data_IF_971203570043
#
_entry.id   IF_971203570043
#
_cell.length_a   1.000
_cell.length_b   1.000
_cell.length_c   1.000
_cell.angle_alpha   90.00
_cell.angle_beta   90.00
_cell.angle_gamma   90.00
#
_symmetry.space_group_name_H-M   'P 1'
#
loop_
_entity.id
_entity.type
_entity.pdbx_description
1 polymer ?
#
# COMPACT_ATOMS: atom_id res chain seq x y z
N UNK A 1 -39.33 21.74 -11.82
CA UNK A 1 -38.08 22.38 -12.50
C UNK A 1 -36.29 21.62 -12.75
N UNK A 2 -36.37 21.64 -13.53
CA UNK A 2 -35.19 21.17 -14.61
C UNK A 2 -34.06 20.53 -14.70
N UNK A 3 -34.01 19.55 -14.64
CA UNK A 3 -32.95 17.90 -14.34
C UNK A 3 -32.69 18.09 -15.49
N UNK A 4 -32.99 18.60 -16.91
CA UNK A 4 -32.22 18.16 -17.84
C UNK A 4 -30.75 19.81 -18.20
N UNK A 5 -31.07 21.21 -17.55
CA UNK A 5 -29.96 21.70 -17.81
C UNK A 5 -28.45 21.62 -17.30
N UNK A 6 -28.74 20.42 -16.17
CA UNK A 6 -27.21 20.13 -15.15
C UNK A 6 -26.38 19.11 -15.83
N UNK A 7 -26.98 18.20 -16.77
CA UNK A 7 -26.44 16.94 -17.82
C UNK A 7 -25.23 17.80 -18.80
N UNK A 8 -25.84 18.77 -19.89
CA UNK A 8 -24.98 19.05 -20.32
C UNK A 8 -23.41 19.84 -20.44
N UNK A 9 -23.56 20.32 -19.27
CA UNK A 9 -22.84 21.23 -18.62
C UNK A 9 -21.07 19.82 -18.22
N UNK A 10 -21.97 19.16 -17.58
CA UNK A 10 -20.91 18.16 -16.71
C UNK A 10 -20.20 17.19 -18.29
N UNK A 11 -20.59 16.88 -19.01
CA UNK A 11 -20.55 16.25 -20.45
C UNK A 11 -19.32 16.39 -21.08
N UNK A 12 -19.54 18.12 -20.96
CA UNK A 12 -18.61 19.21 -21.70
C UNK A 12 -17.52 19.42 -20.97
N UNK A 13 -17.26 19.23 -19.75
CA UNK A 13 -16.33 18.88 -18.37
C UNK A 13 -15.71 18.44 -18.77
N UNK A 14 -16.17 17.05 -18.57
CA UNK A 14 -15.75 15.54 -19.15
C UNK A 14 -14.90 15.27 -20.23
N UNK A 15 -15.51 15.80 -21.19
CA UNK A 15 -14.94 15.55 -22.56
C UNK A 15 -13.81 16.30 -22.30
N UNK A 16 -13.54 17.77 -21.92
CA UNK A 16 -12.14 18.93 -21.87
C UNK A 16 -11.68 18.12 -20.94
N UNK A 17 -11.75 17.66 -20.08
CA UNK A 17 -10.64 16.90 -19.35
C UNK A 17 -10.06 15.61 -19.80
N UNK A 18 -10.69 14.88 -20.48
CA UNK A 18 -10.40 13.88 -21.39
C UNK A 18 -9.55 14.29 -22.53
N UNK A 19 -9.80 15.06 -23.29
CA UNK A 19 -8.65 16.18 -24.35
C UNK A 19 -7.69 16.10 -23.41
N UNK A 20 -7.57 16.86 -22.15
CA UNK A 20 -6.03 17.84 -21.74
C UNK A 20 -5.63 16.55 -21.39
N UNK A 21 -5.51 15.14 -20.80
CA UNK A 21 -5.24 14.08 -20.13
C UNK A 21 -4.77 13.43 -22.00
N UNK A 22 -5.35 13.91 -22.64
CA UNK A 22 -4.80 12.78 -24.13
C UNK A 22 -3.56 14.09 -24.90
N UNK A 23 -3.54 15.26 -24.49
CA UNK A 23 -3.16 15.92 -25.14
C UNK A 23 -1.66 16.39 -23.80
N UNK A 24 -1.44 15.72 -22.86
CA UNK A 24 -0.05 15.44 -21.83
C UNK A 24 0.50 14.64 -22.53
N UNK A 25 0.13 13.45 -22.80
CA UNK A 25 0.37 11.98 -23.58
C UNK A 25 1.15 12.41 -24.43
N UNK A 26 0.99 13.17 -25.75
CA UNK A 26 1.16 13.75 -26.65
C UNK A 26 2.41 14.11 -26.76
N UNK A 27 2.71 15.40 -25.72
CA UNK A 27 3.72 16.05 -25.90
C UNK A 27 5.00 15.43 -25.10
N UNK A 28 4.54 14.44 -24.06
CA UNK A 28 5.75 13.74 -23.38
C UNK A 28 6.61 12.38 -24.37
N UNK A 29 5.76 11.84 -25.27
CA UNK A 29 6.73 11.20 -26.50
C UNK A 29 7.23 11.92 -27.47
N UNK A 30 7.50 13.03 -28.04
CA UNK A 30 8.09 13.68 -28.91
C UNK A 30 9.31 14.41 -28.20
N UNK A 31 9.59 14.15 -26.70
CA UNK A 31 10.60 15.01 -25.65
C UNK A 31 11.84 14.06 -25.78
N UNK A 32 11.17 12.68 -25.52
CA UNK A 32 12.56 11.68 -24.76
C UNK A 32 13.32 11.23 -26.00
N UNK A 33 13.47 11.53 -27.51
CA UNK A 33 13.63 10.85 -28.47
C UNK A 33 15.05 11.56 -28.87
N UNK A 34 15.00 13.31 -28.26
CA UNK A 34 15.79 13.70 -28.70
C UNK A 34 17.08 13.66 -27.64
N UNK A 35 16.89 14.17 -26.40
CA UNK A 35 17.91 13.87 -25.44
C UNK A 35 19.53 12.87 -25.41
N UNK A 36 18.54 11.48 -25.70
CA UNK A 36 19.40 10.61 -25.64
C UNK A 36 21.32 10.27 -26.80
N UNK A 37 20.70 11.03 -27.43
CA UNK A 37 21.26 10.88 -28.57
C UNK A 37 22.99 11.90 -28.01
N UNK A 38 23.16 12.77 -27.83
CA UNK A 38 24.30 13.77 -27.22
C UNK A 38 24.94 13.90 -26.60
N UNK A 39 24.29 12.69 -24.97
CA UNK A 39 25.20 12.35 -23.80
C UNK A 39 26.28 11.36 -23.57
N UNK A 40 26.04 10.41 -24.64
CA UNK A 40 27.05 9.49 -24.93
C UNK A 40 28.06 9.52 -25.75
N UNK A 41 28.54 10.98 -26.56
CA UNK A 41 29.28 11.69 -27.26
C UNK A 41 30.42 12.50 -26.60
N UNK A 42 30.55 13.07 -25.16
CA UNK A 42 31.03 14.05 -24.06
C UNK A 42 31.74 13.20 -22.91
N UNK A 43 31.41 11.54 -23.06
CA UNK A 43 32.12 10.67 -21.96
C UNK A 43 33.46 10.10 -22.16
N UNK A 44 33.64 9.77 -23.38
CA UNK A 44 34.66 8.98 -23.80
C UNK A 44 36.06 9.72 -24.09
N UNK A 45 36.01 10.88 -23.16
CA UNK A 45 37.16 11.75 -23.97
C UNK A 45 38.39 12.12 -22.60
N UNK A 46 37.85 11.70 -21.76
CA UNK A 46 38.41 12.19 -20.31
C UNK A 46 38.89 11.44 -19.26
N UNK A 47 39.48 10.07 -20.04
CA UNK A 47 40.25 8.55 -19.35
C UNK A 47 41.36 8.47 -19.93
N UNK A 48 41.93 9.38 -19.92
CA UNK A 48 43.29 9.02 -20.28
C UNK A 48 44.71 10.10 -19.57
N UNK A 49 44.63 9.57 -18.19
CA UNK A 49 46.58 10.16 -17.60
C UNK A 49 46.25 9.92 -16.11
N UNK A 50 47.60 9.99 -16.23
CA UNK A 50 48.11 9.50 -14.53
C UNK A 50 47.89 8.12 -13.57
N UNK A 51 48.51 7.36 -13.81
CA UNK A 51 48.55 6.23 -13.04
C UNK A 51 49.93 6.61 -12.66
N UNK A 52 50.70 6.88 -11.13
CA UNK A 52 51.76 6.97 -10.55
C UNK A 52 51.62 5.92 -9.36
N UNK A 53 52.51 5.08 -9.16
CA UNK A 53 52.35 4.12 -7.49
C UNK A 53 52.36 4.57 -6.99
N UNK A 54 51.31 4.20 -6.06
CA UNK A 54 50.78 4.27 -4.95
C UNK A 54 51.86 3.66 -4.01
N UNK A 55 52.60 4.68 -2.91
CA UNK A 55 52.86 4.41 -1.81
C UNK A 55 52.11 3.73 -0.84
N UNK A 56 52.08 3.12 0.41
CA UNK A 56 51.33 2.65 1.06
C UNK A 56 50.71 3.80 2.59
N UNK A 57 49.91 4.33 1.74
CA UNK A 57 49.02 5.37 2.93
C UNK A 57 48.22 4.48 3.68
N UNK A 58 48.67 4.66 4.97
CA UNK A 58 47.09 4.83 5.69
C UNK A 58 46.22 5.03 5.78
N UNK A 59 44.71 4.25 5.21
CA UNK A 59 43.49 4.89 4.70
C UNK A 59 43.57 5.71 5.10
N UNK A 60 43.45 7.22 4.48
CA UNK A 60 42.59 8.22 5.15
C UNK A 60 41.05 7.79 5.76
N UNK A 61 40.00 7.81 6.61
CA UNK A 61 39.35 7.67 7.09
C UNK A 61 38.33 8.15 5.85
N UNK A 62 37.38 7.21 5.41
CA UNK A 62 36.68 7.60 4.16
C UNK A 62 35.38 8.68 4.51
N UNK A 63 35.98 9.38 4.83
CA UNK A 63 34.87 10.72 5.19
C UNK A 63 33.39 10.68 4.55
N UNK A 64 33.34 10.42 3.02
CA UNK A 64 32.80 10.59 2.05
C UNK A 64 31.62 9.22 2.23
N UNK A 65 32.45 8.03 2.51
CA UNK A 65 31.34 7.02 2.77
C UNK A 65 30.31 7.27 4.25
N UNK A 66 31.24 7.62 5.26
CA UNK A 66 30.27 7.75 6.57
C UNK A 66 29.48 9.09 6.27
N UNK A 67 29.68 10.13 5.35
CA UNK A 67 28.64 10.88 5.53
C UNK A 67 27.46 10.27 4.57
N UNK A 68 27.85 9.56 3.56
CA UNK A 68 26.54 9.04 2.78
C UNK A 68 25.80 7.83 3.64
N UNK A 69 26.64 6.85 4.59
CA UNK A 69 25.77 6.51 5.27
C UNK A 69 24.96 7.31 6.10
N UNK A 70 25.54 7.84 6.64
CA UNK A 70 25.23 9.09 7.71
C UNK A 70 23.27 9.44 7.08
N UNK A 71 23.72 10.11 5.66
CA UNK A 71 22.48 10.97 5.44
C UNK A 71 21.14 9.83 4.61
N UNK A 72 21.92 8.71 4.62
CA UNK A 72 20.52 7.80 4.03
C UNK A 72 20.15 6.82 5.43
N UNK A 73 20.79 6.45 6.44
CA UNK A 73 20.20 6.46 7.67
C UNK A 73 18.85 7.36 8.09
N UNK A 74 19.59 8.68 8.01
CA UNK A 74 18.79 10.26 8.57
C UNK A 74 17.53 9.78 7.38
N UNK A 75 17.61 9.70 6.42
CA UNK A 75 16.18 9.57 5.34
C UNK A 75 15.48 8.22 5.76
N UNK A 76 16.05 6.96 5.70
CA UNK A 76 15.59 6.14 6.40
C UNK A 76 14.61 5.99 7.31
N UNK A 77 15.69 6.83 8.27
CA UNK A 77 14.57 6.87 10.27
C UNK A 77 13.62 8.00 9.70
N UNK A 78 13.73 8.88 9.35
CA UNK A 78 12.62 9.86 8.91
C UNK A 78 11.60 9.30 8.20
N UNK A 79 11.41 8.07 7.21
CA UNK A 79 11.05 7.86 6.79
C UNK A 79 10.05 7.01 7.87
N UNK A 80 11.03 6.03 7.96
CA UNK A 80 10.34 5.25 9.14
C UNK A 80 9.29 6.06 9.69
N UNK A 81 9.80 7.41 10.58
CA UNK A 81 8.96 8.18 11.60
C UNK A 81 7.66 8.58 10.38
N UNK A 82 7.61 8.86 9.44
CA UNK A 82 6.75 9.40 8.47
C UNK A 82 5.17 8.04 8.55
N UNK A 83 6.35 6.71 8.40
CA UNK A 83 4.64 5.57 8.17
C UNK A 83 4.96 5.37 9.81
N UNK A 84 5.54 5.60 10.60
CA UNK A 84 4.94 5.43 11.94
C UNK A 84 3.50 6.07 12.29
N UNK A 85 3.58 7.22 12.03
CA UNK A 85 2.50 8.44 12.16
C UNK A 85 1.30 8.00 11.38
N UNK A 86 1.74 6.76 10.38
CA UNK A 86 0.44 6.34 9.20
C UNK A 86 -0.13 5.78 10.73
N UNK A 87 -0.17 5.34 11.84
CA UNK A 87 -0.92 4.41 12.55
C UNK A 87 -2.07 5.47 12.86
N UNK A 88 -1.41 6.46 13.91
CA UNK A 88 -2.70 7.91 14.46
C UNK A 88 -3.57 7.87 12.89
N UNK A 89 -3.31 8.31 12.01
CA UNK A 89 -4.01 8.09 10.19
C UNK A 89 -5.31 7.17 10.49
N UNK A 90 -4.58 5.90 9.96
CA UNK A 90 -5.42 4.46 10.21
C UNK A 90 -6.49 4.86 10.98
N UNK A 91 -6.41 4.59 12.52
CA UNK A 91 -6.89 4.84 13.49
C UNK A 91 -8.39 5.93 13.29
N UNK A 92 -7.81 7.01 13.23
CA UNK A 92 -8.34 8.42 12.73
C UNK A 92 -9.44 8.10 11.79
N UNK A 93 -9.51 7.14 10.61
CA UNK A 93 -10.19 6.86 9.59
C UNK A 93 -10.60 5.62 10.10
N UNK A 94 -10.77 4.62 10.53
CA UNK A 94 -11.80 3.49 11.05
C UNK A 94 -12.49 4.14 12.15
N UNK A 95 -12.05 4.91 13.24
CA UNK A 95 -12.72 5.79 14.07
C UNK A 95 -14.00 6.53 13.30
N UNK A 96 -13.26 7.42 12.74
CA UNK A 96 -14.33 8.14 11.85
C UNK A 96 -15.23 8.01 10.96
N UNK A 97 -15.20 6.47 10.11
CA UNK A 97 -16.43 5.83 9.36
C UNK A 97 -16.61 4.74 10.07
N UNK A 98 -16.28 4.48 11.96
CA UNK A 98 -17.32 3.47 12.53
C UNK A 98 -18.40 4.24 13.50
N UNK A 99 -19.43 3.64 14.23
CA UNK A 99 -19.71 3.76 15.60
C UNK A 99 -19.18 4.30 15.89
N UNK A 100 -19.55 5.50 16.90
CA UNK A 100 -18.95 5.91 17.98
C UNK A 100 -19.12 5.04 19.08
N UNK A 101 -19.52 4.19 20.02
CA UNK A 101 -19.66 3.14 20.77
C UNK A 101 -18.31 2.16 20.54
N UNK A 102 -17.94 2.11 19.50
CA UNK A 102 -16.84 1.00 19.68
C UNK A 102 -15.45 2.15 19.00
N UNK A 103 -15.21 3.06 19.23
CA UNK A 103 -13.96 4.22 18.98
C UNK A 103 -12.92 3.62 20.24
N UNK A 104 -13.34 3.36 20.85
CA UNK A 104 -11.68 2.95 21.93
C UNK A 104 -11.15 1.89 21.62
N UNK A 105 -12.42 0.53 21.48
CA UNK A 105 -11.83 -0.49 20.49
C UNK A 105 -10.92 -0.31 19.53
N UNK A 106 -11.28 0.33 18.65
CA UNK A 106 -10.93 0.49 17.21
C UNK A 106 -9.33 1.27 17.99
N UNK A 107 -9.16 2.54 18.57
CA UNK A 107 -8.14 2.89 18.93
C UNK A 107 -7.04 1.67 20.02
N UNK A 108 -7.79 0.69 20.36
CA UNK A 108 -7.17 -0.39 20.62
C UNK A 108 -6.29 -1.32 20.03
N UNK A 109 -7.36 -1.62 19.41
CA UNK A 109 -6.66 -2.18 18.22
C UNK A 109 -5.42 -1.35 17.18
N UNK A 110 -5.38 -0.23 17.11
CA UNK A 110 -4.51 0.24 16.28
C UNK A 110 -3.03 0.14 16.94
N UNK A 111 -3.40 0.47 18.01
CA UNK A 111 -2.32 0.23 19.03
C UNK A 111 -1.63 -1.37 19.56
N UNK A 112 -2.70 -2.42 19.21
CA UNK A 112 -2.02 -3.70 19.30
C UNK A 112 -1.44 -4.48 17.56
N UNK A 113 -1.59 -3.43 16.89
CA UNK A 113 -0.75 -3.83 15.57
C UNK A 113 0.11 -3.73 15.33
N UNK A 114 0.70 -2.40 15.83
CA UNK A 114 1.75 -2.16 16.40
C UNK A 114 2.53 -2.60 17.59
N UNK A 115 2.32 -2.64 18.64
CA UNK A 115 2.79 -3.04 19.79
C UNK A 115 3.42 -4.58 19.40
N UNK A 116 2.44 -5.63 18.87
CA UNK A 116 2.90 -7.01 18.84
C UNK A 116 2.91 -7.28 17.21
N UNK A 117 2.98 -6.27 16.37
CA UNK A 117 3.33 -6.26 15.26
C UNK A 117 4.81 -5.92 15.44
N UNK A 118 5.32 -5.30 16.10
CA UNK A 118 6.89 -4.76 16.40
C UNK A 118 7.40 -5.61 16.92
N UNK A 119 6.99 -6.21 17.79
CA UNK A 119 7.65 -7.56 18.62
C UNK A 119 7.49 -8.61 18.15
N UNK A 120 6.63 -9.14 17.51
CA UNK A 120 6.81 -10.14 17.22
C UNK A 120 7.54 -10.31 15.59
N UNK A 121 7.60 -9.25 15.01
CA UNK A 121 8.48 -9.03 13.53
C UNK A 121 9.57 -9.19 14.04
N UNK A 122 9.95 -8.60 14.79
CA UNK A 122 11.63 -8.28 15.42
C UNK A 122 11.68 -9.58 15.99
N UNK A 123 10.87 -10.68 16.56
CA UNK A 123 11.07 -11.66 17.14
C UNK A 123 11.51 -13.47 16.17
N UNK A 124 10.67 -12.96 15.08
CA UNK A 124 10.65 -14.09 14.16
C UNK A 124 10.45 -13.67 12.60
N UNK A 125 9.37 -12.47 12.38
CA UNK A 125 9.24 -12.04 10.80
C UNK A 125 9.96 -11.76 10.10
N UNK A 126 11.11 -10.71 10.44
CA UNK A 126 11.94 -10.29 10.19
C UNK A 126 12.71 -10.71 9.35
N UNK A 127 13.56 -12.14 10.47
CA UNK A 127 14.76 -13.22 9.77
C UNK A 127 13.59 -14.47 8.80
N UNK A 128 12.05 -14.59 8.82
CA UNK A 128 11.37 -15.05 7.64
C UNK A 128 11.13 -14.33 6.39
N UNK A 129 11.49 -12.64 6.59
CA UNK A 129 11.45 -11.75 5.59
C UNK A 129 12.75 -11.57 4.66
N UNK A 130 13.63 -11.66 5.19
CA UNK A 130 15.22 -11.33 5.10
C UNK A 130 16.16 -12.21 5.54
N UNK A 131 15.88 -13.45 5.71
CA UNK A 131 16.67 -14.31 5.42
C UNK A 131 16.98 -15.20 4.95
N UNK A 132 18.20 -15.96 4.43
CA UNK A 132 18.42 -16.77 3.32
C UNK A 132 17.45 -17.46 3.01
N UNK A 133 17.15 -17.85 1.90
CA UNK A 133 15.47 -18.99 1.27
C UNK A 133 15.18 -18.56 -0.22
N UNK A 134 14.89 -19.41 -0.17
CA UNK A 134 13.65 -19.17 -1.62
C UNK A 134 12.30 -19.09 -1.95
N UNK A 135 11.92 -19.47 -1.04
CA UNK A 135 10.45 -19.38 -0.92
C UNK A 135 10.18 -18.75 0.98
N UNK A 136 10.93 -19.15 1.93
CA UNK A 136 11.05 -18.22 2.81
C UNK A 136 12.24 -18.54 3.54
N UNK A 137 12.17 -17.59 4.15
CA UNK A 137 14.06 -16.75 4.86
C UNK A 137 14.12 -17.78 6.11
N UNK A 138 15.25 -18.17 6.29
CA UNK A 138 15.46 -18.38 7.82
C UNK A 138 14.98 -17.65 9.04
N UNK A 139 14.66 -18.47 9.82
CA UNK A 139 14.34 -17.44 11.13
C UNK A 139 15.33 -17.42 12.09
N UNK A 140 15.77 -16.07 12.18
CA UNK A 140 16.94 -15.96 13.27
C UNK A 140 16.96 -14.99 14.73
N UNK A 141 15.45 -15.73 14.96
CA UNK A 141 14.66 -15.27 16.38
C UNK A 141 15.41 -14.39 17.07
N UNK A 142 15.62 -12.80 16.49
CA UNK A 142 16.02 -11.33 17.59
C UNK A 142 17.31 -10.97 17.04
N UNK A 143 18.05 -12.29 16.11
CA UNK A 143 19.69 -12.33 15.86
C UNK A 143 19.33 -11.37 14.15
N UNK A 144 19.77 -10.07 14.34
CA UNK A 144 20.02 -9.31 13.24
C UNK A 144 21.09 -9.30 12.24
N UNK A 145 22.59 -10.17 12.41
CA UNK A 145 23.63 -10.09 11.78
C UNK A 145 23.60 -11.04 10.80
N UNK A 146 22.97 -11.61 10.25
CA UNK A 146 22.44 -11.97 8.92
C UNK A 146 22.53 -10.86 8.13
N UNK A 147 22.09 -9.99 8.25
CA UNK A 147 21.47 -8.11 7.66
C UNK A 147 22.87 -7.69 6.81
N UNK A 148 23.01 -7.57 5.46
CA UNK A 148 24.24 -6.61 5.17
C UNK A 148 23.89 -6.28 3.73
N UNK A 149 23.39 -4.97 4.19
CA UNK A 149 21.94 -3.67 2.82
C UNK A 149 22.89 -2.60 2.64
N UNK A 150 23.98 -2.57 3.94
CA UNK A 150 25.18 -0.88 3.39
C UNK A 150 24.34 -0.51 4.32
N UNK A 151 23.22 -0.64 5.21
CA UNK A 151 22.89 0.59 6.11
C UNK A 151 22.31 -0.32 7.71
N UNK A 152 22.59 0.68 8.62
CA UNK A 152 22.35 0.00 10.06
C UNK A 152 21.25 -0.66 10.31
N UNK A 153 21.64 -1.78 10.74
CA UNK A 153 20.21 -2.97 10.48
C UNK A 153 19.02 -2.86 11.40
N UNK A 154 19.36 -2.03 12.90
CA UNK A 154 18.20 -1.39 13.53
C UNK A 154 17.11 -0.43 12.74
N UNK A 155 17.82 0.53 11.81
CA UNK A 155 17.24 1.04 11.33
C UNK A 155 16.52 0.48 10.23
N UNK A 156 16.63 -0.45 9.50
CA UNK A 156 16.39 -0.65 8.52
C UNK A 156 15.35 -1.95 8.87
N UNK A 157 15.70 -2.41 10.25
CA UNK A 157 14.60 -3.51 11.21
C UNK A 157 13.57 -2.49 11.32
N UNK A 158 13.23 -1.49 12.17
CA UNK A 158 12.54 -0.44 12.07
C UNK A 158 11.48 0.08 11.26
N UNK A 159 12.41 0.39 10.17
CA UNK A 159 11.81 1.23 8.71
C UNK A 159 10.96 -0.30 8.37
N UNK A 160 11.32 -1.60 8.44
CA UNK A 160 10.48 -2.68 7.39
C UNK A 160 9.47 -3.28 8.56
N UNK A 161 9.33 -2.57 10.12
CA UNK A 161 8.58 -3.23 10.73
C UNK A 161 6.62 -2.16 10.81
N UNK A 162 7.23 -1.07 10.46
CA UNK A 162 6.69 -0.19 10.48
C UNK A 162 5.71 -0.73 8.72
N UNK A 163 5.68 -1.10 7.46
CA UNK A 163 5.34 -1.47 6.70
C UNK A 163 4.89 -3.02 7.42
N UNK A 164 4.80 -3.73 8.04
CA UNK A 164 4.37 -5.23 8.20
C UNK A 164 3.12 -4.85 9.28
N UNK A 165 3.29 -3.44 9.97
CA UNK A 165 2.29 -3.24 11.23
C UNK A 165 1.11 -2.48 10.20
N UNK A 166 1.60 -1.47 9.20
CA UNK A 166 0.66 -1.37 7.81
C UNK A 166 -0.51 -2.33 7.67
N UNK A 167 0.24 -3.58 7.43
CA UNK A 167 -0.70 -4.72 6.49
C UNK A 167 -1.45 -5.06 7.27
N UNK A 168 -0.98 -5.45 8.99
CA UNK A 168 -1.99 -5.42 9.57
C UNK A 168 -3.29 -4.76 10.25
N UNK A 169 -2.54 -3.36 9.95
CA UNK A 169 -4.05 -2.61 10.20
C UNK A 169 -4.82 -2.42 9.37
N UNK A 170 -5.03 -2.77 7.99
CA UNK A 170 -5.62 -2.64 7.10
C UNK A 170 -6.82 -3.52 7.10
N UNK A 171 -6.30 -4.96 8.14
CA UNK A 171 -7.29 -6.04 8.04
C UNK A 171 -8.51 -5.46 9.26
N UNK A 172 -8.05 -4.50 10.48
CA UNK A 172 -8.97 -4.07 11.28
C UNK A 172 -10.03 -3.19 10.93
N UNK A 173 -10.17 -2.57 9.84
CA UNK A 173 -10.93 -1.97 9.51
C UNK A 173 -12.12 -2.84 9.05
N UNK A 174 -11.77 -2.95 7.82
CA UNK A 174 -13.03 -4.34 7.40
C UNK A 174 -13.72 -5.27 8.66
N UNK A 175 -13.20 -5.50 9.70
CA UNK A 175 -13.98 -6.31 10.61
C UNK A 175 -13.92 -5.78 12.05
N UNK A 176 -14.24 -4.09 11.70
CA UNK A 176 -14.76 -3.01 12.99
C UNK A 176 -16.09 -3.67 13.33
N UNK A 177 -16.50 -3.49 14.77
CA UNK A 177 -17.63 -3.13 15.42
C UNK A 177 -18.31 -4.38 15.74
N UNK A 178 -17.54 -5.63 15.40
CA UNK A 178 -17.87 -6.68 15.19
C UNK A 178 -17.43 -7.99 16.03
N UNK A 179 -16.07 -7.47 15.69
CA UNK A 179 -15.01 -8.19 15.79
C UNK A 179 -14.49 -8.57 17.53
N UNK A 180 -14.30 -9.94 18.18
CA UNK A 180 -13.68 -9.76 19.18
C UNK A 180 -12.37 -9.59 19.39
N UNK A 181 -12.01 -8.64 20.41
CA UNK A 181 -10.36 -8.71 21.02
C UNK A 181 -9.36 -9.00 21.11
N UNK A 182 -9.73 -10.57 21.91
CA UNK A 182 -8.70 -11.59 22.03
C UNK A 182 -8.54 -12.39 20.28
N UNK A 183 -9.86 -12.13 19.39
CA UNK A 183 -9.51 -12.70 18.13
C UNK A 183 -8.43 -12.10 17.03
N UNK A 184 -8.97 -10.53 17.58
CA UNK A 184 -8.20 -9.47 16.91
C UNK A 184 -6.58 -9.84 17.22
N UNK A 185 -5.86 -10.03 18.37
CA UNK A 185 -4.70 -10.29 18.70
C UNK A 185 -4.49 -11.49 18.02
N UNK A 186 -4.70 -12.42 17.66
CA UNK A 186 -4.61 -13.93 17.53
C UNK A 186 -4.21 -13.43 16.07
N UNK A 187 -5.10 -12.97 15.46
CA UNK A 187 -4.65 -12.87 14.10
C UNK A 187 -3.84 -12.12 13.24
N UNK A 188 -3.93 -10.87 14.19
CA UNK A 188 -2.08 -10.09 14.27
C UNK A 188 -1.23 -10.66 13.76
N UNK A 189 -0.95 -11.44 15.33
CA UNK A 189 0.11 -12.56 14.96
C UNK A 189 0.28 -13.38 13.99
N UNK A 190 -1.08 -13.69 13.52
CA UNK A 190 -0.29 -14.58 11.85
C UNK A 190 -0.19 -14.07 11.04
N UNK A 191 -0.89 -12.65 11.20
CA UNK A 191 0.00 -11.64 9.74
C UNK A 191 1.55 -11.40 9.98
N UNK A 192 1.41 -10.68 11.29
CA UNK A 192 3.09 -10.19 11.38
C UNK A 192 3.99 -11.58 11.59
N UNK A 193 3.76 -12.85 11.87
CA UNK A 193 4.70 -13.32 11.53
C UNK A 193 4.76 -14.44 10.85
N UNK A 194 3.75 -14.78 9.73
CA UNK A 194 3.85 -15.99 8.94
C UNK A 194 3.19 -15.23 7.40
N UNK A 195 1.99 -14.37 7.11
CA UNK A 195 1.49 -13.80 6.10
C UNK A 195 2.77 -13.30 5.67
N UNK A 196 2.37 -12.15 6.18
CA UNK A 196 3.13 -10.77 6.00
C UNK A 196 4.71 -11.23 5.13
N UNK A 197 5.63 -11.71 6.32
CA UNK A 197 6.96 -11.68 5.97
C UNK A 197 7.52 -12.62 4.75
N UNK A 198 6.30 -13.74 4.72
CA UNK A 198 6.93 -15.04 3.67
C UNK A 198 6.46 -14.09 2.59
N UNK A 199 5.29 -13.76 2.35
CA UNK A 199 4.90 -12.74 0.70
C UNK A 199 5.71 -11.49 0.31
N UNK A 200 6.61 -11.34 1.57
CA UNK A 200 7.39 -9.82 1.56
C UNK A 200 8.63 -10.70 1.24
N UNK A 201 9.00 -11.89 1.42
CA UNK A 201 10.45 -12.49 1.15
C UNK A 201 10.59 -12.89 -0.09
N UNK A 202 8.96 -13.24 -0.98
CA UNK A 202 9.12 -13.19 -2.43
C UNK A 202 9.66 -12.25 -3.05
N UNK A 203 9.29 -11.16 -2.89
CA UNK A 203 9.54 -9.74 -3.45
C UNK A 203 10.54 -8.95 -2.69
N UNK A 204 10.58 -8.78 -1.57
CA UNK A 204 12.01 -8.27 -0.96
C UNK A 204 13.06 -8.40 -0.14
N UNK A 205 12.59 -9.83 0.13
CA UNK A 205 13.86 -10.62 0.90
C UNK A 205 14.58 -11.38 0.32
N UNK A 206 14.69 -11.01 -1.40
CA UNK A 206 15.70 -11.88 -2.55
C UNK A 206 14.88 -13.35 -2.79
N UNK A 207 13.76 -13.77 -2.26
CA UNK A 207 12.71 -14.72 -2.87
C UNK A 207 12.53 -14.91 -4.14
N UNK A 208 12.27 -15.49 -5.04
CA UNK A 208 12.06 -16.78 -6.30
C UNK A 208 11.08 -15.37 -7.17
N UNK A 209 9.97 -14.30 -6.64
CA UNK A 209 9.61 -13.44 -7.65
C UNK A 209 10.54 -12.51 -7.66
N UNK A 210 11.55 -12.07 -7.03
CA UNK A 210 13.08 -11.00 -7.78
C UNK A 210 13.78 -11.43 -7.94
N UNK A 211 14.21 -12.84 -8.22
CA UNK A 211 15.31 -13.35 -8.66
C UNK A 211 15.60 -13.34 -10.18
N UNK A 212 16.28 -12.45 -10.23
CA UNK A 212 16.79 -11.98 -11.25
C UNK A 212 17.44 -13.22 -12.47
N UNK A 213 18.36 -14.08 -12.07
CA UNK A 213 19.83 -14.76 -11.99
C UNK A 213 18.60 -15.58 -13.42
N UNK A 214 19.60 -15.53 -14.42
CA UNK A 214 19.56 -16.35 -15.89
C UNK A 214 18.99 -18.00 -15.42
N UNK A 215 18.12 -18.33 -16.00
CA UNK A 215 17.25 -19.45 -15.70
C UNK A 215 16.04 -19.42 -14.62
N UNK A 216 16.52 -18.72 -13.79
CA UNK A 216 15.24 -18.36 -12.45
C UNK A 216 14.06 -18.70 -13.38
N UNK A 217 12.88 -19.12 -12.58
CA UNK A 217 11.34 -19.07 -12.38
C UNK A 217 10.39 -17.62 -13.78
N UNK A 218 11.19 -16.73 -12.98
CA UNK A 218 10.43 -15.35 -13.66
C UNK A 218 11.37 -15.27 -14.73
N UNK A 219 12.69 -14.96 -14.58
CA UNK A 219 13.09 -14.46 -15.96
C UNK A 219 12.64 -15.84 -17.03
N UNK A 220 12.83 -16.89 -16.94
CA UNK A 220 12.74 -18.25 -17.72
C UNK A 220 11.37 -17.83 -18.34
N UNK A 221 9.96 -17.83 -17.62
CA UNK A 221 8.36 -16.98 -17.96
C UNK A 221 8.66 -16.10 -18.51
N UNK A 222 9.07 -14.90 -18.30
CA UNK A 222 8.66 -13.26 -18.23
C UNK A 222 9.48 -12.82 -19.05
N UNK A 223 10.54 -12.94 -18.56
CA UNK A 223 12.65 -12.21 -19.35
C UNK A 223 12.62 -11.13 -18.30
N UNK A 224 11.70 -11.41 -17.18
CA UNK A 224 11.92 -10.16 -16.42
C UNK A 224 11.30 -10.67 -14.86
N UNK A 225 11.64 -9.81 -13.62
CA UNK A 225 11.17 -10.02 -12.44
C UNK A 225 10.21 -9.25 -11.93
N UNK A 226 9.30 -9.65 -10.82
CA UNK A 226 8.21 -8.70 -10.33
C UNK A 226 8.61 -7.63 -9.64
N UNK A 227 7.99 -6.56 -9.99
CA UNK A 227 8.22 -5.24 -8.95
C UNK A 227 7.39 -4.92 -8.28
N UNK A 228 7.47 -4.07 -6.93
CA UNK A 228 6.69 -3.42 -6.22
C UNK A 228 7.46 -3.02 -5.11
N UNK A 229 8.08 -1.34 -5.70
CA UNK A 229 8.38 -0.66 -5.09
C UNK A 229 8.54 -0.31 -3.74
N UNK A 230 7.78 -0.22 -3.16
CA UNK A 230 6.60 0.36 -2.14
C UNK A 230 5.75 -0.36 -1.30
N UNK A 231 5.21 -1.24 -2.11
CA UNK A 231 4.19 -2.69 -1.00
C UNK A 231 2.44 -2.17 -2.20
N UNK A 232 2.12 -1.58 -3.45
CA UNK A 232 1.02 -2.08 -3.83
C UNK A 232 0.35 -3.28 -3.36
N UNK A 233 1.39 -4.61 -3.59
CA UNK A 233 0.93 -5.78 -3.45
C UNK A 233 1.18 -6.33 -2.22
N UNK A 234 2.54 -6.04 -1.91
CA UNK A 234 3.27 -6.81 -0.15
C UNK A 234 3.10 -5.94 1.03
N UNK A 235 2.56 -5.10 0.51
CA UNK A 235 1.76 -4.68 2.04
C UNK A 235 -0.08 -4.28 2.04
N UNK A 236 -0.35 -3.67 0.94
CA UNK A 236 -2.01 -3.01 0.67
C UNK A 236 -2.51 -4.18 0.17
N UNK A 237 -2.35 -5.09 -0.98
CA UNK A 237 -2.98 -5.85 -1.68
C UNK A 237 -3.15 -7.23 -0.60
N UNK A 238 -1.54 -7.62 0.47
CA UNK A 238 -2.05 -8.32 1.49
C UNK A 238 -3.00 -8.07 2.31
N UNK A 239 -2.65 -6.65 3.02
CA UNK A 239 -4.10 -6.76 3.97
C UNK A 239 -5.60 -6.16 3.50
N UNK A 240 -5.35 -6.16 2.02
CA UNK A 240 -6.63 -5.75 1.70
C UNK A 240 -7.59 -7.10 1.04
N UNK A 241 -6.77 -8.44 0.89
CA UNK A 241 -7.04 -9.54 0.64
C UNK A 241 -7.67 -10.12 1.79
N UNK A 242 -6.99 -10.44 2.58
CA UNK A 242 -7.01 -11.06 4.34
C UNK A 242 -8.35 -10.11 5.02
N UNK A 243 -8.73 -9.06 4.67
CA UNK A 243 -9.81 -7.99 5.33
C UNK A 243 -11.11 -8.54 4.78
N UNK A 244 -10.71 -8.53 2.90
CA UNK A 244 -12.24 -9.43 2.33
C UNK A 244 -12.27 -10.79 3.07
N UNK A 245 -11.80 -11.41 3.01
CA UNK A 245 -11.88 -13.01 3.40
C UNK A 245 -12.28 -12.95 4.81
N UNK A 246 -11.75 -11.97 5.49
CA UNK A 246 -12.20 -11.83 7.19
C UNK A 246 -13.90 -11.16 7.36
N UNK A 247 -13.99 -10.27 6.45
CA UNK A 247 -15.37 -9.99 6.59
C UNK A 247 -16.39 -10.32 6.12
N UNK A 248 -16.09 -11.68 5.24
CA UNK A 248 -16.89 -12.57 4.65
C UNK A 248 -16.99 -13.78 5.67
N UNK A 249 -16.39 -13.93 6.26
CA UNK A 249 -16.43 -15.19 7.55
C UNK A 249 -16.81 -14.62 8.30
N UNK A 250 -16.89 -13.35 9.30
CA UNK A 250 -17.14 -12.48 10.24
C UNK A 250 -18.55 -12.23 10.05
N UNK A 251 -19.39 -12.31 8.90
CA UNK A 251 -20.62 -12.33 8.47
C UNK A 251 -20.71 -10.35 8.64
N UNK A 252 -22.15 -9.86 7.90
CA UNK A 252 -22.57 -8.52 7.89
C UNK A 252 -22.41 -7.90 9.87
N UNK A 253 -22.61 -6.71 10.38
CA UNK A 253 -23.09 -5.59 11.01
C UNK A 253 -24.78 -6.22 10.86
N UNK A 254 -24.94 -6.21 12.49
CA UNK A 254 -26.38 -6.30 12.84
C UNK A 254 -26.92 -4.88 11.86
N UNK A 255 -28.04 -5.58 10.90
CA UNK A 255 -29.15 -4.33 10.44
C UNK A 255 -28.35 -3.84 9.38
N UNK A 256 -27.31 -4.15 8.77
CA UNK A 256 -26.78 -4.02 7.39
C UNK A 256 -27.17 -4.26 5.93
N UNK A 257 -28.01 -5.73 5.91
CA UNK A 257 -29.29 -5.61 5.13
C UNK A 257 -30.17 -6.09 5.27
N UNK A 258 -31.12 -5.41 5.05
CA UNK A 258 -32.85 -5.41 4.87
C UNK A 258 -33.15 -7.04 4.99
N UNK A 259 -34.22 -7.39 4.90
CA UNK A 259 -35.25 -8.81 4.95
C UNK A 259 -35.61 -8.95 3.45
N UNK A 260 -35.36 -7.76 2.59
CA UNK A 260 -35.12 -7.71 1.39
C UNK A 260 -33.77 -8.06 0.43
N UNK A 261 -32.52 -8.05 1.45
CA UNK A 261 -31.49 -8.19 0.48
C UNK A 261 -31.01 -6.98 0.52
N UNK A 262 -31.45 -6.21 0.67
CA UNK A 262 -30.87 -4.95 -0.04
C UNK A 262 -30.14 -4.12 1.26
N UNK A 263 -28.89 -3.19 0.76
CA UNK A 263 -27.60 -2.82 1.30
C UNK A 263 -27.89 -1.44 2.06
N UNK A 264 -27.88 -1.40 3.78
CA UNK A 264 -28.38 -0.21 4.34
C UNK A 264 -27.12 0.85 4.46
N UNK A 265 -27.40 2.07 4.49
CA UNK A 265 -26.18 2.34 5.55
C UNK A 265 -26.00 2.43 6.70
N UNK A 266 -24.96 2.34 7.00
CA UNK A 266 -24.44 2.66 8.64
C UNK A 266 -23.55 3.43 8.77
N UNK A 267 -23.75 5.16 8.58
CA UNK A 267 -23.08 5.81 8.63
C UNK A 267 -21.75 6.47 9.82
N UNK A 268 -20.66 6.59 9.97
CA UNK A 268 -20.06 6.47 10.50
C UNK A 268 -20.13 7.69 11.43
N UNK A 269 -19.65 7.87 12.62
CA UNK A 269 -20.16 8.83 13.52
C UNK A 269 -19.25 10.46 12.89
N UNK A 270 -18.00 10.31 12.95
CA UNK A 270 -17.23 11.93 12.60
C UNK A 270 -16.19 11.65 10.86
N UNK A 271 -17.17 12.30 10.26
CA UNK A 271 -16.09 12.25 8.82
C UNK A 271 -15.20 13.36 8.95
N UNK A 272 -15.03 14.23 9.89
CA UNK A 272 -13.86 15.04 10.26
C UNK A 272 -12.85 14.83 11.28
N UNK A 273 -13.08 13.45 11.87
CA UNK A 273 -12.14 12.84 11.97
C UNK A 273 -11.64 11.87 11.05
N UNK A 274 -12.23 11.25 10.02
CA UNK A 274 -11.89 10.46 8.84
C UNK A 274 -11.06 11.53 8.11
N UNK A 275 -11.54 12.42 7.52
CA UNK A 275 -10.82 13.49 6.83
C UNK A 275 -9.22 13.45 7.48
N UNK A 276 -9.62 14.06 8.58
CA UNK A 276 -8.20 14.36 9.67
C UNK A 276 -6.76 13.10 9.33
N UNK A 277 -7.83 11.96 9.64
CA UNK A 277 -7.09 10.69 9.39
C UNK A 277 -6.22 10.55 8.37
N UNK A 278 -7.22 10.83 7.17
CA UNK A 278 -6.13 10.79 6.27
C UNK A 278 -5.77 11.55 5.17
N UNK A 279 -5.76 13.13 5.73
CA UNK A 279 -4.55 14.13 5.97
C UNK A 279 -3.02 13.33 6.15
N UNK A 280 -3.29 12.86 7.14
CA UNK A 280 -2.34 11.99 8.33
C UNK A 280 -1.76 11.20 7.01
N UNK A 281 -3.23 10.05 6.80
CA UNK A 281 -1.98 9.06 5.88
C UNK A 281 -1.45 9.37 4.25
N UNK A 282 -1.51 10.76 4.00
CA UNK A 282 -1.42 10.81 2.50
C UNK A 282 -0.01 12.10 3.25
N UNK A 283 0.18 12.30 4.75
CA UNK A 283 1.54 12.86 4.60
C UNK A 283 2.80 11.33 5.19
N UNK A 284 2.09 10.50 6.03
CA UNK A 284 3.12 9.66 5.80
C UNK A 284 3.52 8.91 4.58
N UNK A 285 2.23 9.14 4.02
CA UNK A 285 3.17 7.99 2.42
C UNK A 285 4.23 8.98 1.60
N UNK A 286 4.59 10.12 1.83
CA UNK A 286 5.81 10.98 1.55
C UNK A 286 7.18 10.20 2.51
N UNK A 287 7.07 9.32 3.88
CA UNK A 287 7.58 8.58 3.87
C UNK A 287 7.36 6.50 3.44
N UNK A 288 6.09 6.70 3.40
CA UNK A 288 5.86 5.41 2.52
C UNK A 288 7.25 4.87 1.05
N UNK A 289 6.18 6.26 0.31
CA UNK A 289 6.96 5.65 -1.15
C UNK A 289 8.53 6.23 -0.99
N UNK A 290 8.77 7.81 -1.15
CA UNK A 290 9.58 8.59 -1.03
C UNK A 290 11.11 7.66 -0.18
N UNK A 291 10.60 7.41 1.21
CA UNK A 291 11.26 6.73 1.57
C UNK A 291 11.79 5.06 1.50
N UNK A 292 11.18 4.58 0.69
CA UNK A 292 11.34 3.24 0.07
C UNK A 292 12.67 3.05 -0.80
N UNK A 293 13.31 4.87 -1.30
CA UNK A 293 14.34 4.87 -2.03
C UNK A 293 15.67 3.98 -1.01
N UNK A 294 15.48 4.25 0.10
CA UNK A 294 16.48 3.78 1.45
C UNK A 294 17.95 4.62 1.03
N UNK A 295 17.84 5.66 0.40
CA UNK A 295 19.36 6.47 0.03
C UNK A 295 18.89 8.07 -0.17
N UNK A 296 19.75 8.77 0.05
CA UNK A 296 19.56 9.85 0.22
C UNK A 296 20.65 11.16 -0.35
N UNK A 297 22.32 10.09 -0.63
CA UNK A 297 23.05 10.68 -0.29
C UNK A 297 24.06 11.12 -1.92
N UNK A 298 23.11 10.54 -2.79
CA UNK A 298 24.26 10.74 -4.24
C UNK A 298 22.88 11.91 -4.62
N UNK A 299 23.19 12.75 -6.11
CA UNK A 299 22.62 13.05 -6.87
C UNK A 299 20.92 12.50 -7.47
N UNK A 300 21.60 11.39 -7.61
CA UNK A 300 20.72 9.84 -8.33
C UNK A 300 19.48 9.94 -7.59
N UNK A 301 19.84 9.80 -6.05
CA UNK A 301 18.98 9.23 -5.30
C UNK A 301 17.86 10.52 -4.47
N UNK A 302 18.51 11.83 -4.94
CA UNK A 302 17.48 13.11 -4.57
C UNK A 302 16.56 13.11 -5.95
N UNK A 303 16.92 12.72 -7.37
CA UNK A 303 16.28 12.80 -8.58
C UNK A 303 15.01 11.61 -8.21
N UNK A 304 15.23 10.50 -7.48
CA UNK A 304 14.53 9.64 -7.08
C UNK A 304 13.15 9.81 -6.44
N UNK A 305 14.09 10.34 -5.38
CA UNK A 305 13.07 10.79 -3.84
C UNK A 305 12.34 11.86 -4.52
N UNK A 306 12.85 13.00 -5.02
CA UNK A 306 11.62 13.95 -5.79
C UNK A 306 11.24 13.30 -6.58
N UNK A 307 11.08 12.80 -7.78
CA UNK A 307 10.30 12.13 -8.82
C UNK A 307 9.24 11.34 -7.63
N UNK A 308 9.75 10.72 -6.74
CA UNK A 308 9.00 9.82 -6.04
C UNK A 308 7.92 10.06 -5.09
N UNK A 309 8.36 11.36 -4.79
CA UNK A 309 7.28 12.54 -4.07
C UNK A 309 5.93 12.76 -5.16
N UNK A 310 6.27 13.08 -5.90
CA UNK A 310 5.39 14.22 -7.31
C UNK A 310 4.82 12.96 -7.41
N UNK A 311 4.62 11.73 -8.21
CA UNK A 311 4.15 10.90 -8.91
C UNK A 311 3.43 10.33 -7.66
N UNK A 312 3.55 10.31 -6.24
CA UNK A 312 2.97 9.76 -5.18
C UNK A 312 1.94 10.88 -5.04
N UNK A 313 1.78 12.34 -4.86
CA UNK A 313 1.17 13.08 -4.68
C UNK A 313 0.28 13.20 -6.15
N UNK A 314 0.26 13.05 -7.36
CA UNK A 314 -0.39 13.47 -8.49
C UNK A 314 -1.17 12.07 -8.38
N UNK A 315 -0.85 10.97 -7.96
CA UNK A 315 -1.92 9.84 -7.77
C UNK A 315 -2.73 9.83 -7.26
N UNK A 316 -2.66 10.76 -6.01
CA UNK A 316 -3.84 11.08 -4.51
C UNK A 316 -4.42 11.93 -5.39
N UNK A 317 -3.89 12.97 -5.89
CA UNK A 317 -4.77 14.02 -5.81
C UNK A 317 -6.17 13.57 -6.94
N UNK A 318 -5.43 12.79 -8.32
CA UNK A 318 -6.24 12.34 -9.49
C UNK A 318 -7.09 11.36 -8.95
N UNK A 319 -6.90 10.11 -7.77
CA UNK A 319 -7.60 9.53 -7.31
C UNK A 319 -9.01 10.09 -6.38
N UNK A 320 -8.76 11.06 -5.73
CA UNK A 320 -9.11 11.55 -5.18
C UNK A 320 -10.28 12.33 -6.20
N UNK A 321 -9.99 13.60 -7.24
CA UNK A 321 -10.61 13.94 -8.03
C UNK A 321 -12.10 12.85 -8.96
N UNK A 322 -11.37 12.15 -9.34
CA UNK A 322 -12.06 11.54 -9.87
C UNK A 322 -13.27 10.63 -9.28
N UNK A 323 -12.56 10.48 -7.96
CA UNK A 323 -13.86 9.56 -7.01
C UNK A 323 -14.96 11.13 -6.28
N UNK A 324 -14.68 11.79 -6.68
CA UNK A 324 -15.50 12.83 -6.35
C UNK A 324 -16.38 13.16 -7.60
N UNK A 325 -15.66 13.55 -8.71
CA UNK A 325 -16.63 13.39 -10.23
C UNK A 325 -17.68 12.29 -9.75
N UNK A 326 -17.23 10.88 -9.80
CA UNK A 326 -18.13 9.53 -10.12
C UNK A 326 -18.77 9.67 -9.00
N UNK A 327 -18.45 9.81 -7.89
CA UNK A 327 -19.83 10.20 -6.81
C UNK A 327 -21.00 10.56 -7.21
N UNK A 328 -20.52 12.42 -7.27
CA UNK A 328 -21.50 13.21 -7.82
C UNK A 328 -22.40 12.83 -9.09
N UNK A 329 -21.94 12.15 -9.84
CA UNK A 329 -22.31 12.06 -10.95
C UNK A 329 -23.21 10.59 -10.77
N UNK A 330 -22.37 9.54 -9.93
CA UNK A 330 -23.47 8.68 -9.65
C UNK A 330 -24.60 8.65 -8.27
N UNK A 331 -24.49 9.57 -7.85
CA UNK A 331 -25.36 9.89 -6.40
C UNK A 331 -25.70 10.89 -6.44
N UNK A 332 -25.75 12.60 -7.07
CA UNK A 332 -26.44 13.19 -7.46
C UNK A 332 -25.62 14.31 -6.69
N UNK A 333 -24.43 13.80 -5.85
CA UNK A 333 -23.73 14.92 -4.85
C UNK A 333 -22.25 14.35 -4.61
N UNK A 334 -21.39 15.20 -4.63
CA UNK A 334 -20.18 14.90 -4.34
C UNK A 334 -19.66 14.12 -2.72
N UNK A 335 -19.59 12.91 -2.13
CA UNK A 335 -19.63 11.98 -1.17
C UNK A 335 -18.03 12.06 -0.93
N UNK A 336 -18.09 13.23 0.11
CA UNK A 336 -16.38 13.16 1.14
C UNK A 336 -16.15 12.26 1.12
N UNK A 337 -17.14 10.95 2.19
CA UNK A 337 -16.08 9.49 2.27
C UNK A 337 -15.61 8.74 1.16
N UNK A 338 -15.92 8.86 0.24
CA UNK A 338 -15.63 8.52 -1.04
C UNK A 338 -14.70 8.96 -1.73
N UNK A 339 -14.48 10.40 -1.75
CA UNK A 339 -13.30 11.37 -2.16
C UNK A 339 -12.25 10.72 -1.15
N UNK A 340 -12.62 10.62 -0.09
CA UNK A 340 -11.65 10.44 0.84
C UNK A 340 -10.77 9.01 0.92
N UNK A 341 -11.73 7.78 0.61
CA UNK A 341 -11.31 6.68 -0.20
C UNK A 341 -10.54 6.83 -1.16
N UNK A 342 -11.17 7.63 -2.53
CA UNK A 342 -10.43 7.89 -3.68
C UNK A 342 -8.81 8.21 -3.46
N UNK A 343 -8.63 9.17 -2.38
CA UNK A 343 -7.03 9.73 -2.16
C UNK A 343 -6.24 8.80 -1.93
N UNK A 344 -6.76 7.69 -0.64
CA UNK A 344 -6.67 7.07 -0.43
C UNK A 344 -6.37 5.28 -1.69
N UNK A 345 -7.26 5.22 -2.71
CA UNK A 345 -7.02 4.38 -3.45
C UNK A 345 -6.09 5.05 -4.65
N UNK A 346 -5.84 6.15 -4.48
CA UNK A 346 -4.73 6.74 -5.87
C UNK A 346 -3.11 6.42 -5.11
N UNK A 347 -3.24 7.27 -4.27
CA UNK A 347 -1.71 6.58 -3.18
C UNK A 347 -1.37 5.21 -2.87
N UNK A 348 -2.67 4.13 -2.98
CA UNK A 348 -2.16 2.63 -2.73
C UNK A 348 -1.96 2.05 -4.50
N UNK A 349 -2.49 2.56 -5.55
CA UNK A 349 -2.58 2.19 -6.63
C UNK A 349 -1.06 2.32 -7.24
N UNK A 350 -0.58 3.99 -6.57
CA UNK A 350 0.59 3.72 -7.07
C UNK A 350 2.05 3.55 -6.79
N UNK A 351 1.63 2.82 -5.10
CA UNK A 351 2.72 2.47 -4.36
C UNK A 351 3.97 1.61 -5.02
N UNK A 352 3.23 0.89 -6.19
CA UNK A 352 4.27 -0.60 -7.10
C UNK A 352 5.00 0.07 -8.01
N UNK A 353 4.77 1.47 -8.74
CA UNK A 353 5.32 1.51 -9.74
C UNK A 353 5.48 3.24 -9.24
N UNK A 354 5.76 3.91 -8.19
CA UNK A 354 6.31 5.45 -8.04
C UNK A 354 7.27 5.54 -8.75
N UNK A 355 8.36 4.54 -8.67
CA UNK A 355 9.56 4.91 -8.95
C UNK A 355 9.55 4.83 -10.82
N UNK A 356 8.93 4.15 -11.48
CA UNK A 356 9.12 3.69 -12.65
C UNK A 356 8.03 4.19 -13.85
N UNK A 357 7.24 4.93 -13.32
CA UNK A 357 6.14 5.68 -14.08
C UNK A 357 6.58 7.12 -14.36
N UNK A 358 5.97 7.67 -15.47
CA UNK A 358 5.77 9.16 -15.80
C UNK A 358 4.81 9.96 -14.71
N UNK A 359 4.81 11.25 -14.31
CA UNK A 359 4.13 12.16 -13.86
C UNK A 359 2.38 11.64 -14.19
N UNK A 360 3.01 11.89 -15.50
CA UNK A 360 1.28 11.66 -16.03
C UNK A 360 0.58 9.94 -16.24
N UNK A 361 1.48 9.07 -15.98
CA UNK A 361 0.97 8.01 -15.80
C UNK A 361 0.74 7.58 -14.19
N UNK A 362 1.22 8.51 -13.56
CA UNK A 362 1.26 8.45 -11.97
C UNK A 362 -0.45 9.14 -11.40
N UNK A 363 -1.09 9.86 -12.51
CA UNK A 363 -1.99 10.84 -12.48
C UNK A 363 -2.95 9.58 -13.03
N UNK A 364 -2.73 9.31 -14.25
CA UNK A 364 -3.98 8.03 -14.69
C UNK A 364 -3.93 6.89 -13.66
N UNK A 365 -2.96 6.52 -13.12
CA UNK A 365 -3.20 5.30 -12.47
C UNK A 365 -4.07 5.88 -11.18
N UNK A 366 -3.41 7.05 -10.56
CA UNK A 366 -4.43 7.51 -9.37
C UNK A 366 -5.91 7.72 -9.99
N UNK A 367 -5.99 7.91 -11.01
CA UNK A 367 -7.55 8.54 -11.78
C UNK A 367 -8.09 7.34 -11.68
N UNK A 368 -7.96 5.88 -12.65
CA UNK A 368 -8.09 4.41 -12.55
C UNK A 368 -8.61 4.12 -10.97
N UNK A 369 -7.76 4.20 -10.34
CA UNK A 369 -7.85 3.51 -8.81
C UNK A 369 -8.95 4.31 -8.35
N UNK A 370 -9.00 5.28 -8.62
CA UNK A 370 -10.26 6.26 -7.57
C UNK A 370 -11.72 5.90 -8.11
N UNK A 371 -11.56 6.00 -9.66
CA UNK A 371 -12.45 5.12 -10.30
C UNK A 371 -13.07 3.89 -9.98
N UNK A 372 -12.60 2.66 -9.65
CA UNK A 372 -12.69 1.42 -9.62
C UNK A 372 -12.91 1.01 -8.53
N UNK A 373 -12.07 1.64 -7.24
CA UNK A 373 -13.09 2.18 -5.83
C UNK A 373 -14.41 2.01 -5.55
N UNK A 374 -14.72 3.22 -6.65
CA UNK A 374 -16.57 3.30 -6.83
C UNK A 374 -16.97 2.03 -6.50
N UNK A 375 -16.74 1.59 -7.46
CA UNK A 375 -17.44 0.19 -8.33
C UNK A 375 -17.63 -0.81 -7.06
N UNK A 376 -15.83 -1.28 -6.75
CA UNK A 376 -15.50 -1.93 -6.03
C UNK A 376 -16.58 -1.84 -4.40
N UNK A 377 -16.08 -0.73 -3.70
CA UNK A 377 -17.02 -0.65 -2.36
C UNK A 377 -18.44 -1.29 -3.02
N UNK A 378 -19.09 -0.59 -4.17
CA UNK A 378 -20.86 -1.26 -4.54
C UNK A 378 -20.98 -2.53 -4.45
N UNK A 379 -19.82 -2.78 -5.79
CA UNK A 379 -19.78 -4.67 -6.12
C UNK A 379 -19.62 -5.88 -4.31
N UNK A 380 -18.48 -5.10 -3.48
CA UNK A 380 -18.59 -5.43 -2.32
C UNK A 380 -19.82 -5.73 -1.68
N UNK A 381 -20.29 -4.67 -1.10
CA UNK A 381 -21.43 -4.76 -0.42
C UNK A 381 -22.86 -4.50 -1.12
N UNK A 382 -22.65 -4.70 -2.39
CA UNK A 382 -24.06 -4.58 -2.90
C UNK A 382 -24.41 -6.07 -3.86
N UNK A 383 -23.47 -6.45 -4.33
CA UNK A 383 -23.56 -7.99 -5.17
C UNK A 383 -23.02 -9.08 -3.78
N UNK A 384 -21.69 -8.89 -3.51
CA UNK A 384 -21.06 -10.47 -2.65
C UNK A 384 -21.87 -10.48 -1.30
N UNK A 385 -22.62 -8.94 -0.86
CA UNK A 385 -22.95 -8.79 0.37
C UNK A 385 -21.78 -9.68 1.90
N UNK A 386 -20.89 -8.42 1.23
CA UNK A 386 -19.28 -8.46 2.49
C UNK A 386 -19.73 -7.00 2.69
N UNK A 387 -19.81 -7.08 4.00
CA UNK A 387 -19.70 -5.74 4.80
C UNK A 387 -18.71 -5.25 5.41
N UNK A 388 -18.06 -4.56 4.71
CA UNK A 388 -16.74 -3.82 5.18
C UNK A 388 -16.76 -2.13 5.26
N UNK A 389 -16.86 -1.99 6.50
CA UNK A 389 -17.35 -0.52 7.56
C UNK A 389 -16.65 0.34 6.85
N UNK A 390 -15.42 0.38 6.33
CA UNK A 390 -14.26 1.54 5.72
C UNK A 390 -14.14 1.66 4.25
N UNK A 391 -14.56 0.27 3.60
CA UNK A 391 -13.88 0.05 2.52
C UNK A 391 -12.44 -0.04 2.56
N UNK A 392 -12.00 -0.80 3.35
CA UNK A 392 -10.31 -1.58 3.20
C UNK A 392 -9.77 -2.62 2.15
N UNK A 393 -11.05 -3.47 1.81
CA UNK A 393 -10.79 -4.60 0.93
C UNK A 393 -10.78 -3.38 -0.34
N UNK A 394 -11.75 -2.54 -1.29
CA UNK A 394 -11.69 -1.76 -2.31
C UNK A 394 -10.29 -1.04 -2.29
N UNK A 395 -10.33 -0.27 -1.42
CA UNK A 395 -9.00 0.72 -1.10
C UNK A 395 -7.90 -0.28 -1.70
N UNK A 396 -7.50 -1.12 -0.49
CA UNK A 396 -5.99 -1.81 -0.08
C UNK A 396 -5.82 -3.05 -0.83
N UNK A 397 -7.48 -3.94 -0.98
CA UNK A 397 -7.11 -5.17 -1.82
C UNK A 397 -7.38 -4.82 -3.29
N UNK A 398 -8.22 -4.39 -4.25
CA UNK A 398 -8.49 -3.83 -5.18
C UNK A 398 -7.71 -3.09 -5.64
N UNK A 399 -7.45 -2.02 -5.30
CA UNK A 399 -6.65 -0.74 -5.82
C UNK A 399 -4.80 -1.43 -5.79
N UNK A 400 -4.78 -2.03 -4.62
CA UNK A 400 -3.28 -2.73 -4.71
C UNK A 400 -2.89 -3.54 -5.36
N UNK A 401 -4.03 -4.08 -5.70
CA UNK A 401 -3.73 -5.04 -6.99
C UNK A 401 -3.38 -4.34 -8.60
N UNK A 402 -4.68 -3.81 -8.46
CA UNK A 402 -4.71 -3.48 -10.38
C UNK A 402 -3.19 -2.27 -10.22
N UNK A 403 -2.86 -1.27 -9.20
CA UNK A 403 -1.83 -0.69 -9.07
C UNK A 403 -0.98 -1.18 -9.95
N UNK A 404 -0.50 -2.27 -8.93
CA UNK A 404 0.65 -3.17 -9.52
C UNK A 404 0.50 -3.76 -11.05
N UNK A 405 -0.51 -3.99 -11.35
CA UNK A 405 -0.89 -4.20 -13.24
C UNK A 405 -0.83 -3.23 -14.13
N UNK A 406 -1.24 -2.35 -13.26
CA UNK A 406 -0.85 -0.84 -14.07
C UNK A 406 0.37 -0.59 -14.15
N UNK A 407 1.33 -0.83 -13.11
CA UNK A 407 3.00 -0.53 -13.30
C UNK A 407 3.46 -1.42 -14.50
N UNK A 408 2.69 -2.77 -14.55
CA UNK A 408 2.96 -3.06 -15.85
C UNK A 408 3.15 -2.89 -17.03
N UNK A 409 1.86 -2.01 -17.37
CA UNK A 409 1.38 -0.84 -18.38
C UNK A 409 2.09 0.32 -18.46
N UNK A 410 2.44 1.22 -17.84
CA UNK A 410 2.41 2.31 -17.36
C UNK A 410 4.38 2.70 -17.04
N UNK A 411 4.80 1.66 -16.57
CA UNK A 411 6.32 1.84 -16.23
C UNK A 411 6.99 2.26 -17.47
N UNK A 412 8.12 3.31 -17.68
CA UNK A 412 8.74 4.10 -18.77
C UNK A 412 10.04 3.06 -19.16
N UNK A 413 10.32 2.48 -18.84
CA UNK A 413 11.52 1.24 -18.95
C UNK A 413 11.20 -0.07 -19.44
N UNK A 414 10.25 -0.49 -18.91
CA UNK A 414 9.42 -1.98 -19.32
C UNK A 414 7.74 -2.29 -19.30
N UNK A 415 7.50 -1.15 -19.36
CA UNK A 415 5.59 -0.68 -19.64
C UNK A 415 5.38 -1.32 -21.05
N UNK A 416 3.93 -2.25 -21.29
CA UNK A 416 3.50 -2.03 -22.30
C UNK A 416 3.38 -1.11 -23.19
N UNK A 417 3.08 -0.03 -22.56
CA UNK A 417 2.35 1.53 -23.64
C UNK A 417 4.13 1.73 -24.07
N UNK A 418 5.16 1.38 -23.63
CA UNK A 418 6.09 2.37 -23.81
C UNK A 418 6.73 1.17 -24.92
N UNK A 419 6.35 0.51 -25.52
CA UNK A 419 6.60 -0.92 -26.25
C UNK A 419 7.29 -1.73 -26.45
N UNK A 420 7.56 -2.07 -24.68
CA UNK A 420 8.73 -3.21 -23.93
C UNK A 420 7.90 -4.74 -24.28
N UNK A 421 6.89 -4.96 -24.84
CA UNK A 421 5.99 -5.91 -24.86
C UNK A 421 5.50 -6.56 -23.61
N UNK A 422 5.45 -7.75 -23.75
CA UNK A 422 3.99 -8.24 -22.66
C UNK A 422 4.79 -8.87 -21.04
N UNK A 423 6.27 -8.99 -21.75
CA UNK A 423 6.68 -9.64 -20.17
C UNK A 423 6.90 -9.19 -18.80
N UNK A 424 7.33 -7.67 -18.92
CA UNK A 424 6.59 -7.14 -17.42
C UNK A 424 5.26 -7.16 -16.95
N UNK A 425 4.32 -6.30 -17.77
CA UNK A 425 3.01 -6.82 -17.33
C UNK A 425 2.79 -8.13 -17.10
N UNK A 426 3.04 -9.33 -17.53
CA UNK A 426 2.98 -10.88 -17.19
C UNK A 426 3.34 -11.06 -15.87
N UNK A 427 4.39 -10.56 -15.51
CA UNK A 427 5.04 -10.59 -14.35
C UNK A 427 4.57 -9.94 -12.92
N UNK A 428 4.18 -8.71 -13.53
CA UNK A 428 3.73 -7.78 -12.38
C UNK A 428 2.13 -9.10 -12.10
N UNK A 429 1.30 -9.07 -13.14
CA UNK A 429 -0.01 -10.03 -13.20
C UNK A 429 0.13 -11.28 -12.50
N UNK A 430 1.41 -11.98 -12.41
CA UNK A 430 1.66 -13.23 -11.93
C UNK A 430 1.73 -13.24 -10.48
N UNK A 431 2.51 -12.10 -9.96
CA UNK A 431 3.21 -11.63 -9.13
C UNK A 431 1.90 -11.32 -7.98
N UNK A 432 1.39 -10.42 -8.39
CA UNK A 432 0.21 -9.81 -7.66
C UNK A 432 -1.04 -11.15 -7.20
N UNK A 433 -1.44 -11.98 -8.68
CA UNK A 433 -2.00 -12.79 -8.30
C UNK A 433 -1.46 -14.16 -7.30
N UNK A 434 -0.08 -14.10 -7.33
CA UNK A 434 0.22 -15.28 -6.27
C UNK A 434 0.73 -14.84 -4.66
N UNK A 435 0.46 -13.80 -5.08
CA UNK A 435 1.13 -12.68 -3.33
C UNK A 435 -0.61 -12.30 -2.60
N UNK A 436 -1.99 -12.13 -3.57
CA UNK A 436 -3.23 -12.29 -3.45
C UNK A 436 -3.85 -14.00 -3.25
N UNK A 437 -2.81 -14.88 -3.94
CA UNK A 437 -3.85 -15.74 -3.65
C UNK A 437 -3.43 -16.42 -2.04
N UNK A 438 -2.27 -16.05 -1.91
CA UNK A 438 -1.33 -16.33 -0.19
C UNK A 438 -1.69 -15.62 0.41
N UNK A 439 -2.02 -14.45 0.48
CA UNK A 439 -3.10 -13.31 1.45
C UNK A 439 -3.96 -13.92 1.78
N UNK A 440 -5.03 -14.17 0.89
CA UNK A 440 -6.62 -14.83 0.63
C UNK A 440 -6.96 -16.16 0.99
N UNK A 441 -5.68 -17.17 0.93
CA UNK A 441 -5.98 -18.56 1.29
C UNK A 441 -5.67 -18.79 2.67
N UNK A 442 -4.43 -18.16 3.24
CA UNK A 442 -4.20 -18.20 4.56
C UNK A 442 -5.23 -17.18 5.16
N UNK A 443 -5.38 -16.17 4.97
CA UNK A 443 -6.02 -15.65 5.96
C UNK A 443 -7.86 -16.41 6.31
N UNK A 444 -8.01 -16.84 4.84
CA UNK A 444 -9.48 -18.18 5.11
C UNK A 444 -9.04 -19.13 5.92
N UNK A 445 -7.63 -19.68 5.92
CA UNK A 445 -7.04 -20.84 6.87
C UNK A 445 -7.69 -20.36 8.48
N UNK A 446 -6.88 -19.69 8.54
CA UNK A 446 -6.88 -18.63 10.25
C UNK A 446 -7.91 -18.30 10.73
N UNK A 447 -9.21 -17.30 9.57
CA UNK A 447 -10.20 -16.99 9.89
C UNK A 447 -11.01 -18.20 10.52
N UNK A 448 -11.00 -19.04 9.30
CA UNK A 448 -11.92 -20.63 9.76
C UNK A 448 -11.67 -20.86 11.04
N UNK A 449 -10.49 -21.25 10.96
CA UNK A 449 -9.80 -22.15 12.62
C UNK A 449 -10.24 -21.41 13.62
N UNK A 450 -9.61 -19.69 13.51
CA UNK A 450 -10.42 -18.85 14.52
C UNK A 450 -11.95 -19.00 15.24
N UNK A 451 -12.81 -19.32 13.89
CA UNK A 451 -14.16 -18.99 13.92
C UNK A 451 -14.32 -20.12 14.69
N UNK A 452 -13.96 -21.36 14.22
CA UNK A 452 -14.32 -23.13 14.34
C UNK A 452 -14.44 -23.38 16.23
N UNK A 453 -13.07 -22.53 16.37
CA UNK A 453 -12.58 -23.02 17.74
C UNK A 453 -12.80 -22.02 19.14
N UNK A 454 -12.98 -21.00 18.41
CA UNK A 454 -13.54 -19.86 19.82
C UNK A 454 -14.54 -18.91 19.10
N UNK A 455 -14.78 -18.89 18.44
CA UNK A 455 -16.15 -17.67 16.95
C UNK A 455 -15.05 -16.67 17.26
N UNK A 456 -15.27 -15.76 15.96
CA UNK A 456 -15.08 -14.27 15.96
C UNK A 456 -15.47 -13.19 16.30
N UNK A 457 -17.05 -13.78 16.22
CA UNK A 457 -18.16 -12.71 16.38
C UNK A 457 -18.65 -12.57 17.59
N UNK A 458 -18.33 -10.80 18.04
CA UNK A 458 -18.84 -10.78 19.80
C UNK A 458 -20.49 -11.14 20.08
N UNK A 459 -20.97 -11.64 20.66
CA UNK A 459 -22.65 -12.20 20.89
C UNK A 459 -23.57 -10.62 20.60
N UNK A 460 -24.55 -10.76 19.66
CA UNK A 460 -25.25 -9.97 19.37
C UNK A 460 -25.70 -8.73 20.44
N UNK A 461 -25.99 -8.97 21.72
CA UNK A 461 -26.34 -7.70 22.47
C UNK A 461 -24.96 -6.80 22.31
N UNK A 462 -23.48 -7.59 22.72
CA UNK A 462 -22.49 -6.46 22.69
C UNK A 462 -22.41 -5.86 21.26
N UNK A 463 -22.68 -6.78 20.51
CA UNK A 463 -22.47 -5.47 19.25
C UNK A 463 -23.81 -4.69 18.66
N UNK A 464 -24.63 -4.64 19.46
CA UNK A 464 -25.88 -4.00 19.61
C UNK A 464 -25.51 -2.81 20.31
N UNK A 465 -25.42 -3.12 21.84
CA UNK A 465 -24.35 -1.94 23.01
C UNK A 465 -23.35 -1.49 22.66
N UNK A 466 -22.25 -1.98 21.80
CA UNK A 466 -20.99 -1.06 21.73
C UNK A 466 -19.66 -2.44 22.56
N UNK A 467 -19.27 -2.42 21.50
CA UNK A 467 -17.78 -3.16 22.11
C UNK A 467 -16.58 -2.19 23.04
N UNK A 468 -16.69 -0.68 23.26
CA UNK A 468 -15.82 -0.17 24.21
C UNK A 468 -16.14 -0.50 25.65
N UNK A 469 -17.60 -0.84 26.33
CA UNK A 469 -17.68 -0.94 27.16
C UNK A 469 -17.37 -2.28 27.32
N UNK A 470 -17.84 -3.37 26.65
CA UNK A 470 -17.48 -5.18 27.20
C UNK A 470 -16.54 -5.42 27.16
N UNK A 471 -15.45 -4.79 25.99
CA UNK A 471 -14.31 -5.45 25.56
C UNK A 471 -13.27 -4.85 26.74
N UNK A 472 -13.43 -3.51 26.86
CA UNK A 472 -12.14 -2.74 27.58
C UNK A 472 -12.73 -1.78 28.58
N UNK A 473 -14.07 -2.26 29.23
CA UNK A 473 -14.51 -1.24 30.07
C UNK A 473 -14.59 0.89 30.51
N UNK A 474 -14.33 1.06 28.88
CA UNK A 474 -13.94 2.53 28.71
C UNK A 474 -15.32 3.26 28.17
N UNK A 475 -15.21 4.25 27.89
CA UNK A 475 -15.69 5.07 26.71
C UNK A 475 -14.69 6.09 26.33
N UNK A 476 -14.77 6.01 24.75
CA UNK A 476 -13.96 7.15 24.13
C UNK A 476 -14.45 8.44 24.80
N UNK A 477 -15.72 8.88 24.39
CA UNK A 477 -16.01 10.15 25.02
C UNK A 477 -17.14 9.94 26.11
N UNK A 478 -17.05 11.22 26.70
CA UNK A 478 -17.94 11.11 28.58
C UNK A 478 -19.07 11.81 28.14
#
# INVERSE_FOLDING_TARGET
MDTKYKSHSFVKLWIATTIFILCCFTTDMSAQNTAAADTVAAVTETITEVVAPAEEASAAPDTLGELALGLNTVWMLLAAMLVFFMQPGFALVEAGFTRVKNTANILMKNFVDFMFGSLLYWFIGFGLMFGAGGFIGMPHFCDLSFINNGLPTEGFLIFQTVFCATAATIVSGAMAERTKFSMYIVYTIFISVLIYPISGHWTWGGGWLMNGEEGSFMMSLFGTTFHDFAGSTVVHSVGGWIALVGAAILGPRIGKYGKDGKSKAIPGHSLTIAALGVFILWFGWFGFNPGSQLAAATEADAIAISHVFLTTNLAACAGGFFALLVSWMKYGKPSLSLTLNGILAGLVGITAGCDAVSPAGAALIGAICGVVMIFSVDFIDKVLKIDDPVGASSVHGVCGFLGTILTGLFSTSEGLFYGYGFGFLGAQIFGALVVGAWAAGMGFIIFKTLDKIHGLRVPARIEEEGLDIYEHGESAYN
#
